data_IF_468002319770
#
_entry.id   IF_468002319770
#
_cell.length_a   1.000
_cell.length_b   1.000
_cell.length_c   1.000
_cell.angle_alpha   90.00
_cell.angle_beta   90.00
_cell.angle_gamma   90.00
#
_symmetry.space_group_name_H-M   'P 1'
#
loop_
_entity.id
_entity.type
_entity.pdbx_description
1 polymer ?
#
# COMPACT_ATOMS: atom_id res chain seq x y z
N UNK A 1 -28.34 22.52 -28.50
CA UNK A 1 -28.73 21.73 -27.59
C UNK A 1 -28.10 20.20 -27.60
N UNK A 2 -27.57 19.95 -28.48
CA UNK A 2 -27.05 18.30 -28.49
C UNK A 2 -25.45 17.88 -28.30
N UNK A 3 -24.58 19.01 -28.71
CA UNK A 3 -23.34 18.72 -28.26
C UNK A 3 -23.35 19.18 -26.74
N UNK A 4 -23.60 20.15 -25.88
CA UNK A 4 -23.65 20.07 -24.58
C UNK A 4 -24.24 19.33 -23.78
N UNK A 5 -25.54 18.33 -24.21
CA UNK A 5 -25.44 16.64 -23.77
C UNK A 5 -24.77 16.07 -24.07
N UNK A 6 -23.96 15.57 -24.85
CA UNK A 6 -22.59 14.87 -25.28
C UNK A 6 -21.42 15.48 -24.32
N UNK A 7 -21.41 16.79 -23.69
CA UNK A 7 -20.33 16.95 -22.78
C UNK A 7 -20.84 16.83 -21.81
N UNK A 8 -21.83 16.92 -21.12
CA UNK A 8 -22.52 16.46 -19.56
C UNK A 8 -22.37 15.20 -19.47
N UNK A 9 -22.72 14.18 -20.64
CA UNK A 9 -22.41 12.85 -20.61
C UNK A 9 -21.22 12.19 -20.28
N UNK A 10 -20.62 12.79 -21.33
CA UNK A 10 -19.02 12.76 -21.05
C UNK A 10 -18.31 12.99 -19.70
N UNK A 11 -18.77 14.03 -19.29
CA UNK A 11 -18.03 14.46 -17.79
C UNK A 11 -18.67 13.16 -16.67
N UNK A 12 -19.90 12.55 -16.68
CA UNK A 12 -20.52 12.04 -15.80
C UNK A 12 -20.09 10.22 -15.86
N UNK A 13 -19.35 9.90 -17.53
CA UNK A 13 -18.77 8.92 -17.61
C UNK A 13 -16.95 9.03 -16.98
N UNK A 14 -16.72 10.04 -17.43
CA UNK A 14 -15.00 10.74 -16.00
C UNK A 14 -15.83 10.45 -15.03
N UNK A 15 -16.41 11.27 -14.36
CA UNK A 15 -17.28 11.15 -12.95
C UNK A 15 -16.85 9.52 -12.46
N UNK A 16 -17.49 9.14 -13.02
CA UNK A 16 -17.33 7.28 -12.49
C UNK A 16 -16.31 6.69 -12.83
N UNK A 17 -15.53 6.72 -13.65
CA UNK A 17 -13.90 6.14 -14.05
C UNK A 17 -13.31 6.83 -12.94
N UNK A 18 -13.46 7.72 -12.35
CA UNK A 18 -13.00 8.14 -11.35
C UNK A 18 -12.86 7.54 -10.03
N UNK A 19 -13.82 7.45 -9.52
CA UNK A 19 -14.85 6.80 -8.31
C UNK A 19 -14.22 5.65 -8.49
N UNK A 20 -14.30 4.63 -9.54
CA UNK A 20 -13.87 3.23 -9.55
C UNK A 20 -12.28 3.19 -9.30
N UNK A 21 -11.56 4.21 -9.77
CA UNK A 21 -10.35 4.49 -9.19
C UNK A 21 -10.15 4.12 -7.87
N UNK A 22 -10.95 5.30 -7.31
CA UNK A 22 -11.05 5.27 -6.11
C UNK A 22 -11.05 4.64 -5.09
N UNK A 23 -12.10 3.54 -5.78
CA UNK A 23 -12.18 2.39 -5.00
C UNK A 23 -11.42 1.55 -4.80
N UNK A 24 -10.79 1.02 -5.90
CA UNK A 24 -9.49 0.28 -6.02
C UNK A 24 -7.91 0.89 -5.66
N UNK A 25 -8.26 1.75 -5.14
CA UNK A 25 -6.93 2.51 -4.61
C UNK A 25 -7.16 1.96 -3.07
N UNK A 26 -8.36 2.34 -2.40
CA UNK A 26 -8.46 2.13 -1.40
C UNK A 26 -8.50 0.16 -1.34
N UNK A 27 -8.76 -0.30 -1.79
CA UNK A 27 -8.32 -1.87 -1.73
C UNK A 27 -6.92 -2.18 -2.25
N UNK A 28 -6.54 -1.56 -2.86
CA UNK A 28 -4.83 -1.72 -2.51
C UNK A 28 -3.73 -1.21 -0.96
N UNK A 29 -4.83 -0.01 -0.38
CA UNK A 29 -4.31 0.44 0.49
C UNK A 29 -4.95 -0.39 1.97
N UNK A 30 -5.70 -1.26 1.60
CA UNK A 30 -6.08 -2.43 2.67
C UNK A 30 -5.01 -3.69 2.34
N UNK A 31 -4.63 -3.74 1.27
CA UNK A 31 -3.70 -5.29 0.99
C UNK A 31 -2.58 -4.36 1.58
N UNK A 32 -1.91 -3.53 1.34
CA UNK A 32 -0.34 -2.83 1.75
C UNK A 32 -0.90 -2.88 3.12
N UNK A 33 -1.62 -2.25 3.93
CA UNK A 33 -1.97 -2.84 5.68
C UNK A 33 -1.89 -4.09 5.93
N UNK A 34 -2.25 -5.38 4.94
CA UNK A 34 -2.28 -6.46 5.55
C UNK A 34 -0.89 -6.93 5.16
N UNK A 35 0.35 -6.68 4.55
CA UNK A 35 1.48 -6.73 3.73
C UNK A 35 2.16 -6.40 4.81
N UNK A 36 1.84 -4.68 5.50
CA UNK A 36 2.67 -4.18 6.63
C UNK A 36 2.92 -5.42 8.11
N UNK A 37 1.33 -5.64 8.06
CA UNK A 37 0.85 -6.70 9.67
C UNK A 37 1.95 -8.14 9.19
N UNK A 38 2.08 -8.74 7.74
CA UNK A 38 3.10 -9.83 7.69
C UNK A 38 4.31 -9.46 7.86
N UNK A 39 5.05 -8.35 7.39
CA UNK A 39 6.18 -7.81 7.73
C UNK A 39 6.66 -7.91 8.79
N UNK A 40 5.76 -6.87 9.59
CA UNK A 40 5.76 -7.09 11.38
C UNK A 40 5.53 -8.39 11.79
N UNK A 41 5.19 -9.23 11.35
CA UNK A 41 4.82 -10.74 12.37
C UNK A 41 6.79 -11.15 11.86
N UNK A 42 7.17 -11.12 10.39
CA UNK A 42 7.90 -11.99 9.91
C UNK A 42 8.86 -11.08 10.74
N UNK A 43 8.64 -9.98 11.07
CA UNK A 43 10.23 -9.17 12.07
C UNK A 43 10.50 -10.17 13.17
N UNK A 44 9.22 -10.35 14.13
CA UNK A 44 9.35 -10.54 15.45
C UNK A 44 9.38 -12.22 15.26
N UNK A 45 9.27 -13.28 14.28
CA UNK A 45 9.50 -14.81 14.39
C UNK A 45 11.12 -14.45 14.00
N UNK A 46 11.57 -13.42 13.51
CA UNK A 46 13.32 -13.68 12.86
C UNK A 46 14.04 -13.04 13.94
N UNK A 47 13.33 -12.29 14.73
CA UNK A 47 13.89 -11.86 16.24
C UNK A 47 13.84 -12.53 17.53
N UNK A 48 12.79 -13.58 17.38
CA UNK A 48 12.63 -14.53 17.96
C UNK A 48 13.81 -15.79 17.86
N UNK A 49 13.75 -16.03 16.37
CA UNK A 49 15.27 -17.38 15.92
C UNK A 49 16.35 -16.93 16.36
N UNK A 50 16.06 -15.46 16.24
CA UNK A 50 18.05 -14.66 16.39
C UNK A 50 18.18 -15.11 18.18
N UNK A 51 17.07 -15.05 18.96
CA UNK A 51 17.76 -14.94 20.25
C UNK A 51 17.76 -16.33 20.79
N UNK A 52 16.70 -17.23 20.15
CA UNK A 52 16.87 -18.95 20.73
C UNK A 52 18.24 -19.30 20.00
N UNK A 53 18.42 -18.67 18.99
CA UNK A 53 20.35 -19.10 18.51
C UNK A 53 20.90 -18.89 19.18
N UNK A 54 21.29 -17.66 19.63
CA UNK A 54 22.09 -17.05 20.93
C UNK A 54 21.95 -18.06 22.40
N UNK A 55 20.84 -18.72 22.68
CA UNK A 55 20.79 -19.47 23.61
C UNK A 55 21.10 -21.10 23.25
N UNK A 56 21.16 -21.35 22.00
CA UNK A 56 21.76 -22.74 22.01
C UNK A 56 23.54 -22.88 21.54
N UNK A 57 24.22 -21.19 21.78
CA UNK A 57 25.51 -21.33 21.44
C UNK A 57 25.93 -21.81 19.79
N UNK A 58 26.77 -22.68 20.03
CA UNK A 58 27.63 -23.20 18.33
C UNK A 58 26.67 -24.00 17.42
N UNK A 59 25.05 -24.58 18.24
CA UNK A 59 24.57 -25.52 16.90
C UNK A 59 23.80 -24.67 16.49
N UNK A 60 23.46 -23.69 16.78
CA UNK A 60 22.27 -22.43 16.60
C UNK A 60 23.26 -21.34 15.27
N UNK A 61 24.93 -21.41 15.23
CA UNK A 61 25.21 -20.33 14.34
C UNK A 61 24.79 -20.42 13.30
N UNK A 62 24.85 -21.70 12.27
CA UNK A 62 24.14 -21.25 10.95
C UNK A 62 22.39 -20.85 10.91
N UNK A 63 22.04 -20.91 12.08
CA UNK A 63 19.97 -20.17 11.72
C UNK A 63 20.10 -18.62 12.24
N UNK A 64 21.21 -18.53 12.75
CA UNK A 64 21.88 -17.32 13.28
C UNK A 64 21.60 -16.35 11.79
N UNK A 65 22.21 -16.85 10.79
CA UNK A 65 22.66 -16.51 9.71
C UNK A 65 21.38 -15.85 9.17
N UNK A 66 20.70 -16.61 8.73
CA UNK A 66 19.65 -17.25 8.39
C UNK A 66 18.11 -16.30 8.71
N UNK A 67 18.20 -16.48 10.24
CA UNK A 67 17.41 -15.21 11.01
C UNK A 67 17.27 -13.75 10.95
N UNK A 68 19.04 -13.35 10.88
CA UNK A 68 19.17 -12.18 10.81
C UNK A 68 18.84 -11.90 8.96
N UNK A 69 19.29 -12.47 7.89
CA UNK A 69 19.00 -13.00 6.49
C UNK A 69 17.51 -12.11 6.30
N UNK A 70 16.49 -12.98 7.08
CA UNK A 70 14.89 -12.59 6.93
C UNK A 70 14.70 -11.47 7.89
N UNK A 71 15.15 -11.18 8.58
CA UNK A 71 15.04 -9.93 9.35
C UNK A 71 15.04 -8.49 8.53
N UNK A 72 16.37 -8.53 7.74
CA UNK A 72 16.55 -7.67 6.79
C UNK A 72 15.43 -7.54 5.30
N UNK A 73 15.27 -8.76 5.37
CA UNK A 73 14.49 -8.76 3.77
C UNK A 73 12.85 -8.28 4.37
N UNK A 74 12.88 -8.60 5.69
CA UNK A 74 11.99 -7.84 6.11
C UNK A 74 11.63 -6.47 6.74
N UNK A 75 12.56 -5.94 6.88
CA UNK A 75 12.43 -5.04 7.22
C UNK A 75 12.90 -3.78 5.45
N UNK A 76 12.90 -4.50 4.60
CA UNK A 76 13.24 -4.30 3.10
C UNK A 76 11.46 -4.06 2.58
N UNK A 77 10.88 -5.18 2.92
CA UNK A 77 9.64 -5.42 2.69
C UNK A 77 8.59 -4.12 3.72
N UNK A 78 9.13 -3.96 4.42
CA UNK A 78 8.63 -2.78 5.45
C UNK A 78 8.06 -1.77 4.53
N UNK A 79 10.05 -0.99 4.63
CA UNK A 79 9.89 -0.09 3.47
C UNK A 79 9.66 -0.06 2.14
N UNK A 80 9.01 -1.05 1.47
CA UNK A 80 8.53 -1.33 0.41
C UNK A 80 7.19 -0.93 0.49
N UNK A 81 6.31 -1.45 1.34
CA UNK A 81 4.89 -1.34 1.77
C UNK A 81 4.80 0.01 2.04
N UNK A 82 5.30 0.70 2.62
CA UNK A 82 5.17 2.00 3.32
C UNK A 82 5.35 2.85 2.03
N UNK A 83 6.50 2.61 1.24
CA UNK A 83 6.32 3.39 -0.30
C UNK A 83 5.24 3.62 -0.86
N UNK A 84 4.42 1.96 -1.26
CA UNK A 84 3.39 2.36 -1.82
C UNK A 84 2.10 2.92 -0.69
N UNK A 85 2.01 2.64 0.17
CA UNK A 85 0.89 2.88 1.25
C UNK A 85 1.01 5.00 0.42
N UNK A 86 1.88 5.56 0.81
CA UNK A 86 2.49 6.90 0.21
C UNK A 86 2.21 7.22 -1.24
N UNK A 87 2.18 6.45 -2.05
CA UNK A 87 1.84 6.22 -3.61
C UNK A 87 0.06 6.16 -3.52
N UNK A 88 -0.81 5.38 -2.49
CA UNK A 88 -1.72 5.50 -2.44
C UNK A 88 -2.62 6.37 -1.96
N UNK A 89 -2.15 6.94 -1.31
CA UNK A 89 -2.40 8.41 -0.66
C UNK A 89 -2.41 8.98 -1.39
N UNK A 90 -1.72 9.32 -2.17
CA UNK A 90 -1.55 10.71 -3.07
C UNK A 90 -1.83 10.33 -3.89
N UNK A 91 -2.59 9.17 -4.82
CA UNK A 91 -3.34 8.71 -5.72
C UNK A 91 -4.83 9.90 -5.59
N UNK A 92 -5.38 9.06 -4.22
CA UNK A 92 -6.60 9.52 -3.55
C UNK A 92 -6.52 10.85 -3.29
N UNK A 93 -5.57 11.40 -3.36
CA UNK A 93 -5.84 12.98 -3.20
C UNK A 93 -5.66 13.49 -4.28
N UNK A 94 -4.74 12.79 -5.37
CA UNK A 94 -5.27 13.47 -6.73
C UNK A 94 -6.44 13.23 -7.56
N UNK A 95 -7.07 11.95 -6.90
CA UNK A 95 -8.70 11.97 -7.45
C UNK A 95 -9.77 12.80 -6.36
N UNK A 96 -9.34 13.05 -5.26
CA UNK A 96 -10.26 13.93 -4.59
C UNK A 96 -10.36 15.26 -5.50
N UNK A 97 -9.15 15.73 -5.99
CA UNK A 97 -8.79 16.96 -6.26
C UNK A 97 -9.83 17.00 -7.42
N UNK A 98 -9.46 16.08 -8.56
CA UNK A 98 -9.99 16.04 -10.21
C UNK A 98 -11.73 15.64 -9.68
N UNK A 99 -11.96 15.45 -8.52
CA UNK A 99 -13.53 15.30 -8.45
C UNK A 99 -14.31 16.58 -8.33
N UNK A 100 -13.06 17.47 -6.98
CA UNK A 100 -13.38 18.66 -7.01
C UNK A 100 -14.00 19.59 -8.19
N UNK A 101 -12.98 19.44 -8.82
CA UNK A 101 -12.62 20.70 -9.77
C UNK A 101 -13.48 20.31 -11.26
N UNK A 102 -14.29 19.19 -11.31
CA UNK A 102 -15.41 18.42 -12.16
C UNK A 102 -16.79 19.09 -11.40
N UNK A 103 -16.76 19.14 -9.96
CA UNK A 103 -18.05 19.54 -9.52
C UNK A 103 -18.05 20.98 -9.34
N UNK A 104 -16.83 21.82 -9.13
CA UNK A 104 -16.72 23.24 -9.14
C UNK A 104 -16.85 24.11 -10.54
N UNK A 105 -16.86 23.50 -11.67
CA UNK A 105 -17.37 24.19 -12.96
C UNK A 105 -18.76 23.96 -13.01
N UNK A 106 -19.66 23.18 -12.10
CA UNK A 106 -20.90 22.82 -12.11
C UNK A 106 -21.60 24.36 -11.04
N UNK A 107 -21.13 25.24 -10.83
CA UNK A 107 -21.50 26.13 -9.62
C UNK A 107 -21.31 27.95 -10.86
#
# INVERSE_FOLDING_TARGET
>A
MEKINKIVEGANLSAKGIQELKDSSKEIGDIVTTITSFVDQTNLLSLNAAIETARTGEAGRGFAVVAEEVRKLADGSAHAAYRISQLVSKIISEIDKSVNLVISERQ
#
